data_IF_309986119429
#
_entry.id   IF_309986119429
#
_cell.length_a   1.000
_cell.length_b   1.000
_cell.length_c   1.000
_cell.angle_alpha   90.00
_cell.angle_beta   90.00
_cell.angle_gamma   90.00
#
_symmetry.space_group_name_H-M   'P 1'
#
loop_
_entity.id
_entity.type
_entity.pdbx_description
1 polymer ?
#
# COMPACT_ATOMS: atom_id res chain seq x y z
N UNK A 1 -10.07 8.91 15.07
CA UNK A 1 -8.60 8.25 14.07
C UNK A 1 -8.48 8.73 12.53
N UNK A 2 -7.19 9.37 12.38
CA UNK A 2 -7.14 9.87 11.37
C UNK A 2 -7.01 8.92 10.18
N UNK A 3 -7.74 9.29 9.25
CA UNK A 3 -7.89 8.10 7.92
C UNK A 3 -6.82 7.93 7.28
N UNK A 4 -6.00 6.88 7.62
CA UNK A 4 -4.69 6.19 7.10
C UNK A 4 -4.55 6.58 5.38
N UNK A 5 -5.63 6.32 4.80
CA UNK A 5 -5.80 6.23 3.16
C UNK A 5 -6.66 7.28 2.73
N UNK A 6 -6.09 8.22 1.89
CA UNK A 6 -6.84 9.31 0.94
C UNK A 6 -8.41 8.51 0.29
N UNK A 7 -8.35 7.25 0.26
CA UNK A 7 -9.16 6.73 -1.04
C UNK A 7 -9.46 5.18 -0.30
N UNK A 8 -10.54 4.77 0.21
CA UNK A 8 -10.63 3.54 0.96
C UNK A 8 -11.26 3.28 -0.02
N UNK A 9 -12.12 3.27 -1.32
CA UNK A 9 -12.47 2.72 -2.02
C UNK A 9 -11.18 2.13 -3.39
N UNK A 10 -10.46 3.30 -3.39
CA UNK A 10 -9.62 2.84 -4.37
C UNK A 10 -8.32 1.30 -3.70
N UNK A 11 -8.05 1.81 -2.50
CA UNK A 11 -7.67 0.55 -2.02
C UNK A 11 -8.67 -0.92 -2.09
N UNK A 12 -9.49 -0.82 -1.83
CA UNK A 12 -10.36 -1.80 -2.10
C UNK A 12 -10.65 -2.75 -3.23
N UNK A 13 -10.46 -1.81 -4.54
CA UNK A 13 -10.87 -1.57 -5.98
C UNK A 13 -9.19 -2.58 -6.20
N UNK A 14 -7.99 -1.71 -6.28
CA UNK A 14 -6.90 -2.92 -6.18
C UNK A 14 -6.29 -3.61 -5.59
N UNK A 15 -7.20 -3.77 -4.13
CA UNK A 15 -7.18 -5.21 -3.10
C UNK A 15 -7.69 -6.42 -3.94
N UNK A 16 -9.02 -6.26 -4.58
CA UNK A 16 -10.03 -7.49 -5.25
C UNK A 16 -9.29 -7.88 -6.18
N UNK A 17 -8.61 -6.54 -7.05
CA UNK A 17 -8.32 -7.11 -8.60
C UNK A 17 -6.81 -7.50 -8.44
N UNK A 18 -5.90 -7.60 -7.48
CA UNK A 18 -4.85 -8.28 -7.25
C UNK A 18 -5.06 -9.97 -6.49
N UNK A 19 -6.42 -9.51 -5.70
CA UNK A 19 -6.55 -10.96 -5.18
C UNK A 19 -6.71 -11.96 -5.99
N UNK A 20 -7.84 -11.71 -7.17
CA UNK A 20 -8.46 -12.31 -8.16
C UNK A 20 -7.59 -12.54 -9.07
N UNK A 21 -6.02 -11.89 -9.23
CA UNK A 21 -5.21 -11.93 -10.22
C UNK A 21 -4.33 -12.87 -10.02
N UNK A 22 -3.89 -13.93 -10.39
CA UNK A 22 -2.77 -15.21 -10.97
C UNK A 22 -1.31 -14.63 -10.46
N UNK A 23 -1.52 -12.84 -11.06
CA UNK A 23 0.00 -11.86 -10.42
C UNK A 23 0.22 -12.15 -9.12
N UNK A 24 1.33 -12.68 -8.79
CA UNK A 24 1.85 -12.21 -7.32
C UNK A 24 1.34 -13.58 -6.76
N UNK A 25 0.53 -14.83 -7.18
CA UNK A 25 0.45 -16.33 -6.36
C UNK A 25 -1.06 -16.55 -6.97
N UNK A 26 -1.32 -16.93 -6.05
CA UNK A 26 -2.63 -17.77 -6.53
C UNK A 26 -3.90 -17.42 -6.30
N UNK A 27 -4.76 -17.00 -7.39
CA UNK A 27 -6.00 -16.36 -7.36
C UNK A 27 -6.61 -16.50 -5.67
N UNK A 28 -7.22 -15.51 -5.43
CA UNK A 28 -8.14 -16.02 -4.16
C UNK A 28 -7.03 -16.29 -2.88
N UNK A 29 -5.90 -16.17 -2.89
CA UNK A 29 -4.93 -16.23 -1.78
C UNK A 29 -4.31 -14.78 -1.97
N UNK A 30 -3.98 -14.17 -0.60
CA UNK A 30 -3.06 -13.14 0.04
C UNK A 30 -1.99 -13.52 0.03
N UNK A 31 -0.83 -12.70 -0.88
CA UNK A 31 0.51 -13.13 -0.37
C UNK A 31 1.56 -11.37 -0.45
N UNK A 32 2.65 -11.44 -0.18
CA UNK A 32 3.45 -10.69 0.41
C UNK A 32 3.27 -9.56 -1.15
N UNK A 33 3.52 -10.68 -2.49
CA UNK A 33 3.92 -10.15 -3.80
C UNK A 33 2.66 -9.09 -4.07
N UNK A 34 1.55 -9.42 -3.71
CA UNK A 34 0.47 -9.21 -3.97
C UNK A 34 -0.16 -8.18 -3.17
N UNK A 35 0.56 -7.77 -2.11
CA UNK A 35 0.42 -6.91 -1.28
C UNK A 35 1.17 -5.38 -1.62
N UNK A 36 2.69 -5.74 -2.41
CA UNK A 36 3.38 -5.34 -3.26
C UNK A 36 2.24 -4.80 -4.37
N UNK A 37 1.97 -5.48 -5.36
CA UNK A 37 1.26 -5.06 -6.09
C UNK A 37 -0.18 -3.94 -6.07
N UNK A 38 -0.74 -4.38 -4.82
CA UNK A 38 -2.11 -3.43 -4.59
C UNK A 38 -1.54 -1.93 -4.25
N UNK A 39 -0.17 -2.04 -3.42
CA UNK A 39 0.00 -0.79 -2.51
C UNK A 39 0.76 0.37 -4.51
N UNK A 40 1.53 -0.52 -5.08
CA UNK A 40 1.56 -0.25 -6.63
C UNK A 40 0.60 0.55 -7.52
N UNK A 41 -0.37 -0.23 -7.03
CA UNK A 41 -1.96 0.14 -8.74
C UNK A 41 -2.36 1.34 -7.51
N UNK A 42 -2.36 0.85 -5.87
CA UNK A 42 -3.32 2.20 -5.37
C UNK A 42 -2.59 3.56 -5.61
N UNK A 43 -1.48 3.79 -5.55
CA UNK A 43 -0.72 4.83 -5.68
C UNK A 43 -0.06 5.00 -7.00
N UNK A 44 -0.77 4.21 -8.47
CA UNK A 44 -0.65 4.59 -9.66
C UNK A 44 -1.85 5.61 -9.75
N UNK A 45 -2.94 4.80 -9.54
CA UNK A 45 -4.37 5.16 -9.64
C UNK A 45 -4.70 6.63 -8.81
N UNK A 46 -3.78 7.13 -7.74
CA UNK A 46 -3.71 8.43 -7.11
C UNK A 46 -4.50 8.51 -5.98
N UNK A 47 -4.31 7.11 -5.38
CA UNK A 47 -4.45 6.87 -3.93
C UNK A 47 -3.22 7.36 -3.44
N UNK A 48 -2.98 8.30 -1.96
CA UNK A 48 -2.33 8.57 -1.54
C UNK A 48 -2.28 7.47 0.14
N UNK A 49 -1.05 7.97 0.27
CA UNK A 49 -1.30 7.49 2.31
C UNK A 49 -1.50 8.98 3.11
N UNK A 50 -2.14 9.40 3.87
CA UNK A 50 -2.30 10.48 4.18
C UNK A 50 -1.08 10.02 5.78
N UNK A 51 -0.09 9.88 5.27
CA UNK A 51 0.86 10.01 6.33
C UNK A 51 0.84 11.39 6.51
N UNK A 52 0.41 12.16 7.62
CA UNK A 52 0.70 13.34 7.73
C UNK A 52 2.29 12.80 8.53
N UNK A 53 3.25 13.56 8.26
CA UNK A 53 5.26 13.39 8.62
C UNK A 53 4.96 13.65 9.81
N UNK A 54 4.25 13.19 10.83
CA UNK A 54 4.39 13.02 12.43
C UNK A 54 4.77 11.93 12.58
N UNK A 55 5.95 11.72 13.52
CA UNK A 55 6.82 10.58 13.42
C UNK A 55 7.62 9.39 13.07
N UNK A 56 8.66 10.08 12.70
CA UNK A 56 9.47 8.47 11.63
C UNK A 56 10.64 8.76 10.89
N UNK A 57 10.93 10.34 10.57
CA UNK A 57 12.88 11.01 10.05
C UNK A 57 13.66 10.30 11.16
N UNK A 58 13.68 9.19 11.96
CA UNK A 58 15.15 9.39 12.74
C UNK A 58 16.21 9.52 11.94
N UNK A 59 16.48 10.13 12.11
CA UNK A 59 18.17 10.74 11.61
C UNK A 59 18.97 10.12 11.69
N UNK A 60 19.51 9.71 10.49
CA UNK A 60 20.80 9.05 10.13
C UNK A 60 21.71 9.89 10.72
N UNK A 61 21.53 9.83 12.13
CA UNK A 61 22.78 10.67 12.55
C UNK A 61 23.97 9.61 12.36
N UNK A 62 25.52 9.78 11.29
CA UNK A 62 26.69 9.31 10.90
C UNK A 62 27.20 9.05 12.55
N UNK A 63 27.73 8.32 12.84
CA UNK A 63 28.28 8.11 14.10
C UNK A 63 30.09 7.84 13.57
N UNK A 64 30.91 8.29 14.15
CA UNK A 64 32.44 8.75 13.82
C UNK A 64 33.65 7.86 13.78
#
# INVERSE_FOLDING_TARGET
MPNKYTDPKLCDEAKKEVHHSDKGGKPGQWSARKAQMMASEYKKRGGGYNITKEEGQTGISEPP
#
